data_IF_083395623568
#
_entry.id   IF_083395623568
#
_cell.length_a   1.000
_cell.length_b   1.000
_cell.length_c   1.000
_cell.angle_alpha   90.00
_cell.angle_beta   90.00
_cell.angle_gamma   90.00
#
_symmetry.space_group_name_H-M   'P 1'
#
loop_
_entity.id
_entity.type
_entity.pdbx_description
1 polymer ?
#
# COMPACT_ATOMS: atom_id res chain seq x y z
N UNK A 1 -1.65 13.82 -16.23
CA UNK A 1 -0.57 13.59 -15.50
C UNK A 1 -0.88 11.98 -14.91
N UNK A 2 0.72 11.68 -15.12
CA UNK A 2 0.53 9.99 -14.58
C UNK A 2 -0.16 9.79 -13.06
N UNK A 3 -0.18 8.63 -12.89
CA UNK A 3 -1.00 8.17 -11.44
C UNK A 3 0.08 6.97 -11.17
N UNK A 4 0.43 7.02 -9.94
CA UNK A 4 1.44 5.92 -9.25
C UNK A 4 0.75 5.04 -8.62
N UNK A 5 0.90 3.95 -8.36
CA UNK A 5 0.40 2.93 -6.92
C UNK A 5 1.45 3.17 -6.32
N UNK A 6 1.43 3.29 -4.72
CA UNK A 6 2.31 3.34 -3.70
C UNK A 6 1.66 2.41 -3.24
N UNK A 7 2.78 1.29 -2.96
CA UNK A 7 2.61 0.15 -2.61
C UNK A 7 2.86 -0.05 -1.37
N UNK A 8 2.54 -0.58 -0.01
CA UNK A 8 3.45 -0.96 1.10
C UNK A 8 3.22 -1.91 1.64
N UNK A 9 4.48 -1.86 1.71
CA UNK A 9 5.16 -3.73 2.03
C UNK A 9 5.33 -3.59 3.88
N UNK A 10 4.65 -4.45 4.27
CA UNK A 10 4.88 -4.34 6.30
C UNK A 10 5.80 -5.84 6.58
N UNK A 11 6.74 -5.92 6.70
CA UNK A 11 7.85 -6.63 7.37
C UNK A 11 7.18 -6.91 8.46
N UNK A 12 7.65 -8.70 8.61
CA UNK A 12 7.41 -9.52 9.88
C UNK A 12 7.78 -8.08 11.51
N UNK A 13 8.88 -7.69 11.20
CA UNK A 13 9.19 -6.91 12.10
C UNK A 13 8.16 -5.82 12.41
N UNK A 14 7.81 -5.04 11.23
CA UNK A 14 7.15 -3.90 11.26
C UNK A 14 5.54 -4.61 12.00
N UNK A 15 4.90 -5.61 11.35
CA UNK A 15 4.05 -6.14 12.15
C UNK A 15 3.68 -6.47 13.59
N UNK A 16 5.00 -7.21 13.91
CA UNK A 16 5.26 -7.71 15.61
C UNK A 16 4.83 -5.96 16.10
N UNK A 17 5.73 -5.35 15.49
CA UNK A 17 5.83 -3.56 16.35
C UNK A 17 4.57 -3.33 16.61
N UNK A 18 3.52 -3.10 15.31
CA UNK A 18 1.86 -2.59 15.50
C UNK A 18 1.06 -4.21 16.45
N UNK A 19 1.21 -5.24 16.55
CA UNK A 19 0.63 -5.99 17.17
C UNK A 19 0.62 -5.35 18.36
N UNK A 20 2.05 -4.73 19.12
CA UNK A 20 2.13 -4.66 20.27
C UNK A 20 1.71 -3.21 20.98
N UNK A 21 1.36 -2.25 19.82
CA UNK A 21 0.96 -1.15 20.28
C UNK A 21 -0.18 -0.99 21.12
N UNK A 22 -0.68 0.23 22.03
CA UNK A 22 -1.96 0.06 22.80
C UNK A 22 -3.16 0.41 21.57
N UNK A 23 -4.16 1.31 22.30
CA UNK A 23 -5.01 1.50 21.68
C UNK A 23 -4.58 2.92 20.75
N UNK A 24 -4.70 3.41 22.16
CA UNK A 24 -3.96 4.89 22.14
C UNK A 24 -2.51 4.95 20.83
N UNK A 25 -1.68 4.31 21.15
CA UNK A 25 -0.99 4.13 20.27
C UNK A 25 -1.15 3.85 18.67
N UNK A 26 -1.95 3.12 18.52
CA UNK A 26 -2.52 2.72 17.36
C UNK A 26 -3.39 3.72 16.70
N UNK A 27 -4.08 4.08 17.42
CA UNK A 27 -4.58 5.57 17.05
C UNK A 27 -4.19 6.12 16.37
N UNK A 28 -2.70 6.84 17.50
CA UNK A 28 -1.93 7.74 17.23
C UNK A 28 -1.06 7.49 15.86
N UNK A 29 -0.34 6.10 15.63
CA UNK A 29 -0.16 6.04 14.40
C UNK A 29 -1.03 6.03 12.64
N UNK A 30 -2.57 5.16 13.40
CA UNK A 30 -3.50 5.36 11.84
C UNK A 30 -3.72 7.13 11.61
N UNK A 31 -3.38 7.97 12.72
CA UNK A 31 -3.29 9.68 12.25
C UNK A 31 -2.30 10.21 11.64
N UNK A 32 -1.08 9.46 11.20
CA UNK A 32 -0.38 9.76 10.74
C UNK A 32 -0.48 9.34 9.27
N UNK A 33 -0.87 8.32 8.67
CA UNK A 33 -0.99 8.16 7.33
C UNK A 33 -2.14 8.78 6.76
N UNK A 34 -3.30 9.07 7.68
CA UNK A 34 -4.46 9.91 7.11
C UNK A 34 -3.70 11.60 7.12
N UNK A 35 -2.85 11.51 7.72
CA UNK A 35 -2.38 13.07 7.79
C UNK A 35 -1.28 13.85 6.19
N UNK A 36 -0.89 12.44 6.28
CA UNK A 36 -0.02 12.02 4.67
C UNK A 36 -1.30 12.01 3.71
N UNK A 37 -2.31 11.53 3.75
CA UNK A 37 -3.28 11.23 2.62
C UNK A 37 -3.74 12.64 2.80
N UNK A 38 -4.00 13.37 3.89
CA UNK A 38 -4.71 14.65 3.84
C UNK A 38 -3.72 15.95 2.95
N UNK A 39 -2.60 15.78 3.50
CA UNK A 39 -1.41 16.27 2.78
C UNK A 39 -2.07 16.22 1.11
N UNK A 40 -1.49 14.97 0.66
CA UNK A 40 -1.56 14.94 -0.60
C UNK A 40 -2.85 15.02 -1.28
N UNK A 41 -4.18 15.22 -0.33
CA UNK A 41 -5.74 15.45 -0.96
C UNK A 41 -5.47 17.14 -1.61
N UNK A 42 -4.62 17.76 0.15
CA UNK A 42 -4.52 19.39 0.07
C UNK A 42 -3.96 20.08 -1.19
N UNK A 43 -3.12 18.80 -1.88
CA UNK A 43 -2.50 19.24 -2.97
C UNK A 43 -2.90 19.09 -4.37
N UNK A 44 -4.20 18.59 -4.10
CA UNK A 44 -4.96 17.39 -5.18
C UNK A 44 -3.81 16.60 -6.06
N UNK A 45 -3.35 15.77 -5.08
CA UNK A 45 -2.43 14.46 -5.86
C UNK A 45 -3.18 13.56 -5.36
N UNK A 46 -3.99 12.98 -4.23
CA UNK A 46 -4.65 12.20 -3.72
C UNK A 46 -5.66 11.57 -4.37
N UNK A 47 -5.59 10.16 -5.14
CA UNK A 47 -6.59 9.57 -5.74
C UNK A 47 -7.10 8.49 -5.50
N UNK A 48 -6.66 7.74 -4.30
CA UNK A 48 -7.24 6.55 -3.79
C UNK A 48 -6.34 5.75 -2.82
N UNK A 49 -6.35 4.93 -2.13
CA UNK A 49 -6.02 4.04 -1.61
C UNK A 49 -7.06 3.19 -0.24
N UNK A 50 -6.05 2.34 0.21
CA UNK A 50 -7.09 0.87 1.13
C UNK A 50 -6.19 0.66 1.65
N UNK A 51 -6.04 0.40 3.13
CA UNK A 51 -5.58 -0.75 4.10
C UNK A 51 -5.94 -2.20 3.67
N UNK A 52 -4.91 -3.17 3.53
CA UNK A 52 -5.54 -4.51 3.03
C UNK A 52 -5.03 -5.04 4.24
N UNK A 53 -6.39 -6.35 4.35
CA UNK A 53 -6.37 -7.17 6.16
C UNK A 53 -4.95 -8.27 5.44
N UNK A 54 -4.57 -8.49 7.10
CA UNK A 54 -3.52 -9.30 6.47
C UNK A 54 -3.83 -10.52 6.97
N UNK A 55 -4.54 -10.84 7.67
CA UNK A 55 -5.47 -12.00 7.44
C UNK A 55 -6.33 -12.45 6.31
N UNK A 56 -6.43 -13.75 5.99
CA UNK A 56 -7.29 -14.46 4.66
C UNK A 56 -6.45 -13.92 3.25
N UNK A 57 -7.50 -13.73 2.31
CA UNK A 57 -6.88 -13.75 0.80
C UNK A 57 -6.92 -14.96 0.11
N UNK A 58 -7.31 -14.99 -0.87
CA UNK A 58 -7.58 -16.15 -1.85
C UNK A 58 -6.45 -15.77 -3.38
N UNK A 59 -5.92 -17.11 -3.70
CA UNK A 59 -5.27 -17.03 -5.09
C UNK A 59 -6.15 -17.79 -5.84
N UNK A 60 -6.25 -17.71 -7.08
CA UNK A 60 -6.69 -18.55 -7.97
C UNK A 60 -5.63 -18.92 -9.07
N UNK A 61 -6.15 -20.00 -9.51
CA UNK A 61 -4.67 -20.44 -10.70
C UNK A 61 -5.15 -21.24 -11.21
N UNK A 62 -5.31 -21.53 -12.95
CA UNK A 62 -5.59 -22.29 -13.68
C UNK A 62 -7.30 -21.74 -14.35
N UNK A 63 -7.52 -23.04 -14.87
CA UNK A 63 -9.32 -22.15 -15.54
C UNK A 63 -9.81 -23.68 -16.02
N UNK A 64 -11.21 -23.32 -15.84
CA UNK A 64 -12.37 -24.36 -15.64
C UNK A 64 -11.92 -25.31 -14.57
N UNK A 65 -12.09 -26.68 -14.93
CA UNK A 65 -12.10 -27.58 -13.96
C UNK A 65 -10.64 -28.25 -13.33
N UNK A 66 -9.47 -26.89 -13.86
CA UNK A 66 -8.33 -27.31 -13.71
C UNK A 66 -7.90 -25.69 -12.45
N UNK A 67 -8.93 -25.15 -12.29
CA UNK A 67 -8.87 -23.78 -11.63
C UNK A 67 -8.39 -24.72 -10.20
N UNK A 68 -7.39 -23.76 -9.68
CA UNK A 68 -7.46 -24.19 -7.78
C UNK A 68 -7.57 -22.77 -7.25
N UNK A 69 -8.11 -22.83 -6.50
CA UNK A 69 -8.52 -21.83 -5.07
C UNK A 69 -7.77 -22.28 -4.01
N UNK A 70 -6.33 -21.68 -3.38
CA UNK A 70 -5.91 -21.43 -2.60
C UNK A 70 -6.06 -20.48 -1.38
N UNK A 71 -5.64 -20.87 -0.31
CA UNK A 71 -6.48 -19.64 0.92
C UNK A 71 -5.17 -18.94 0.90
N UNK A 72 -5.24 -17.65 1.66
CA UNK A 72 -3.95 -16.91 1.98
C UNK A 72 -3.50 -16.05 0.67
N UNK A 73 -2.24 -15.26 1.18
CA UNK A 73 -1.86 -14.17 -0.28
C UNK A 73 -0.82 -15.20 -0.91
N UNK A 74 -0.85 -14.66 -2.05
CA UNK A 74 -0.05 -15.07 -3.25
C UNK A 74 1.46 -15.36 -2.63
N UNK A 75 1.88 -13.77 -2.21
CA UNK A 75 3.36 -13.91 -1.75
C UNK A 75 3.10 -13.95 -0.30
N UNK A 76 3.76 -14.84 0.59
CA UNK A 76 3.98 -15.12 1.86
C UNK A 76 5.08 -14.93 2.03
N UNK A 77 5.87 -13.99 1.78
CA UNK A 77 7.35 -13.50 2.35
C UNK A 77 7.36 -12.35 3.42
N UNK A 78 8.93 -11.95 3.67
CA UNK A 78 8.97 -11.51 5.09
C UNK A 78 8.22 -10.30 5.01
N UNK A 79 7.72 -10.14 3.97
CA UNK A 79 7.32 -8.52 3.27
C UNK A 79 5.36 -8.74 2.75
N UNK A 80 4.75 -8.75 3.01
CA UNK A 80 3.52 -8.86 2.69
C UNK A 80 3.00 -7.83 2.59
N UNK A 81 2.07 -7.73 1.05
CA UNK A 81 1.78 -6.20 0.77
C UNK A 81 0.30 -6.09 1.96
N UNK A 82 0.45 -4.51 2.64
CA UNK A 82 -0.39 -4.32 3.65
C UNK A 82 -1.34 -3.43 3.33
N UNK A 83 -1.63 -2.49 2.18
CA UNK A 83 -1.97 -1.05 1.57
C UNK A 83 -1.72 -0.78 0.49
N UNK A 84 -1.93 0.40 -0.23
CA UNK A 84 -1.73 1.23 -1.02
C UNK A 84 -2.22 2.60 -1.29
N UNK A 85 -1.91 3.85 -1.84
CA UNK A 85 -2.52 5.12 -1.99
C UNK A 85 -1.98 5.22 -3.69
N UNK A 86 -2.95 5.73 -4.63
CA UNK A 86 -2.59 5.99 -5.14
C UNK A 86 -2.81 7.87 -5.76
N UNK A 87 -1.43 8.32 -6.21
CA UNK A 87 -0.99 9.85 -6.80
C UNK A 87 -1.14 10.58 -7.84
N UNK A 88 -1.44 11.38 -8.13
CA UNK A 88 -0.89 12.05 -9.40
C UNK A 88 0.83 12.72 -8.83
N UNK A 89 1.37 12.24 -9.97
CA UNK A 89 2.86 12.91 -9.99
C UNK A 89 3.34 13.35 -11.10
N UNK A 90 4.50 13.86 -11.65
CA UNK A 90 4.87 14.60 -13.06
C UNK A 90 5.69 13.41 -13.58
N UNK A 91 6.54 12.49 -12.91
CA UNK A 91 7.31 11.24 -13.12
C UNK A 91 7.76 10.85 -11.57
N UNK A 92 8.30 9.67 -11.71
CA UNK A 92 8.96 8.50 -10.62
C UNK A 92 9.75 9.85 -9.53
N UNK A 93 10.31 10.77 -9.85
CA UNK A 93 11.19 11.32 -9.16
C UNK A 93 10.48 12.28 -8.12
N UNK A 94 9.29 12.62 -8.65
CA UNK A 94 8.48 13.44 -8.10
C UNK A 94 7.38 12.67 -7.11
N UNK A 95 7.23 11.12 -7.60
CA UNK A 95 6.29 10.58 -6.97
C UNK A 95 7.51 10.28 -5.77
N UNK A 96 8.79 9.81 -5.85
CA UNK A 96 9.17 9.34 -4.18
C UNK A 96 9.51 10.42 -3.59
N UNK A 97 9.74 12.05 -4.06
CA UNK A 97 9.89 12.97 -3.25
C UNK A 97 8.21 12.94 -2.56
N UNK A 98 7.25 12.84 -3.15
CA UNK A 98 5.93 13.45 -2.25
C UNK A 98 5.69 11.83 -1.07
N UNK A 99 6.79 10.51 -1.30
CA UNK A 99 6.76 9.81 -0.69
C UNK A 99 7.50 9.66 0.47
N UNK A 100 8.62 10.67 0.73
CA UNK A 100 9.94 10.73 1.29
C UNK A 100 9.63 10.79 3.01
N UNK A 101 7.93 11.41 3.43
CA UNK A 101 7.53 11.55 4.50
C UNK A 101 6.64 10.57 4.75
N UNK A 102 6.35 9.99 4.01
CA UNK A 102 5.33 8.78 4.20
C UNK A 102 5.71 8.19 5.08
N UNK A 103 4.30 8.00 6.19
CA UNK A 103 4.52 7.14 7.90
C UNK A 103 5.16 5.70 7.75
N UNK A 104 5.03 4.95 6.21
CA UNK A 104 5.08 3.29 5.98
C UNK A 104 6.38 3.61 6.20
N UNK A 105 7.44 4.74 5.93
CA UNK A 105 9.33 4.27 6.00
C UNK A 105 9.28 4.67 7.07
N UNK A 106 8.89 5.28 8.18
CA UNK A 106 8.89 5.83 9.62
C UNK A 106 8.97 4.49 10.82
N UNK A 107 7.74 3.65 10.20
CA UNK A 107 7.48 2.72 11.03
C UNK A 107 8.12 1.37 10.64
N UNK A 108 9.12 1.74 9.67
CA UNK A 108 10.20 0.24 8.98
C UNK A 108 9.45 -0.25 8.10
N UNK A 109 8.52 0.14 7.26
CA UNK A 109 7.92 -0.87 5.75
C UNK A 109 8.34 0.02 5.40
N UNK A 110 8.37 -1.05 3.47
CA UNK A 110 8.77 -0.13 2.36
C UNK A 110 7.77 0.24 1.66
N UNK A 111 8.27 0.85 0.72
CA UNK A 111 7.06 1.25 -0.69
C UNK A 111 7.94 1.40 -1.36
N UNK A 112 6.93 0.36 -2.37
CA UNK A 112 7.20 0.35 -4.31
C UNK A 112 6.10 1.44 -4.69
N UNK A 113 6.89 1.63 -5.69
CA UNK A 113 5.80 2.75 -6.20
C UNK A 113 6.03 2.19 -7.67
N UNK A 114 4.99 2.15 -8.36
CA UNK A 114 4.73 1.40 -9.85
C UNK A 114 3.29 2.40 -10.55
N UNK A 115 4.35 3.05 -11.89
CA UNK A 115 2.98 3.81 -12.47
C UNK A 115 1.76 3.19 -13.37
N UNK A 116 1.07 3.79 -13.26
CA UNK A 116 -0.61 2.94 -13.37
C UNK A 116 -0.83 3.24 -15.29
N UNK A 117 -0.68 2.34 -15.87
CA UNK A 117 -0.59 2.15 -17.59
C UNK A 117 -2.14 2.61 -17.57
N UNK A 118 -2.07 3.30 -18.41
CA UNK A 118 -3.26 3.82 -19.24
C UNK A 118 -3.73 3.11 -19.97
N UNK A 119 -5.17 2.58 -20.33
CA UNK A 119 -5.33 1.63 -21.69
C UNK A 119 -6.29 2.61 -21.81
N UNK A 120 -5.82 2.49 -23.25
CA UNK A 120 -6.89 3.34 -24.13
C UNK A 120 -7.69 2.18 -24.90
N UNK A 121 -8.72 2.67 -25.03
CA UNK A 121 -10.04 2.01 -25.18
C UNK A 121 -10.06 2.35 -26.97
N UNK A 122 -10.23 1.54 -27.98
CA UNK A 122 -10.62 1.59 -29.07
C UNK A 122 -10.08 1.69 -30.22
#
# INVERSE_FOLDING_TARGET
MPRYIILMHDPVSMQKKMRELSQEAMAATVGKYMAWAGKMAGVDKMRGGEKLSLNGGRVLKGVGSSLKISKGAYRQDDAPLGGFFIIEADNYEQASELCRDNPQLEEGGIIEIRELEEMKQG
#
